data_IF_095484962375
#
_entry.id   IF_095484962375
#
_cell.length_a   1.000
_cell.length_b   1.000
_cell.length_c   1.000
_cell.angle_alpha   90.00
_cell.angle_beta   90.00
_cell.angle_gamma   90.00
#
_symmetry.space_group_name_H-M   'P 1'
#
loop_
_entity.id
_entity.type
_entity.pdbx_description
1 polymer ?
#
# COMPACT_ATOMS: atom_id res chain seq x y z
N UNK A 1 1.51 12.82 8.23
CA UNK A 1 2.13 12.14 7.30
C UNK A 1 2.33 10.44 7.50
N UNK A 2 1.18 9.23 7.83
CA UNK A 2 1.64 8.08 8.03
C UNK A 2 2.96 7.36 7.56
N UNK A 3 3.31 8.17 5.88
CA UNK A 3 4.58 7.37 5.10
C UNK A 3 5.71 8.43 5.06
N UNK A 4 5.36 9.61 5.99
CA UNK A 4 6.55 10.70 5.92
C UNK A 4 8.06 9.96 6.86
N UNK A 5 8.90 10.02 5.78
CA UNK A 5 10.19 9.05 6.44
C UNK A 5 10.20 7.51 6.02
N UNK A 6 9.38 7.24 5.73
CA UNK A 6 9.45 5.13 5.72
C UNK A 6 9.87 5.12 4.44
N UNK A 7 10.97 3.95 4.76
CA UNK A 7 11.98 3.55 3.74
C UNK A 7 10.28 2.48 3.05
N UNK A 8 11.16 1.94 1.71
CA UNK A 8 10.58 0.43 1.00
C UNK A 8 10.67 -0.32 1.37
N UNK A 9 11.76 -1.00 2.74
CA UNK A 9 11.73 -1.87 3.30
C UNK A 9 10.43 -1.97 4.46
N UNK A 10 9.62 -1.15 5.12
CA UNK A 10 8.70 -0.64 6.14
C UNK A 10 7.45 -1.83 6.05
N UNK A 11 7.47 -2.55 6.85
CA UNK A 11 6.51 -3.21 6.51
C UNK A 11 4.71 -2.78 7.08
N UNK A 12 4.05 -2.86 5.66
CA UNK A 12 2.82 -1.85 5.86
C UNK A 12 1.84 -2.86 6.36
N UNK A 13 2.26 -4.23 6.15
CA UNK A 13 0.88 -5.64 6.47
C UNK A 13 2.13 -6.31 7.53
N UNK A 14 1.66 -6.51 8.75
CA UNK A 14 2.38 -7.21 9.51
C UNK A 14 1.73 -8.76 9.37
N UNK A 15 0.53 -8.91 9.06
CA UNK A 15 -0.32 -10.14 8.83
C UNK A 15 0.50 -11.28 7.94
N UNK A 16 0.33 -10.44 6.53
CA UNK A 16 1.27 -10.83 5.66
C UNK A 16 2.40 -10.78 5.35
N UNK A 17 2.71 -10.11 6.15
CA UNK A 17 4.90 -9.60 6.24
C UNK A 17 5.10 -9.21 5.17
N UNK A 18 3.83 -8.08 4.57
CA UNK A 18 4.23 -6.95 3.45
C UNK A 18 4.73 -6.00 3.32
N UNK A 19 5.75 -5.37 2.47
CA UNK A 19 6.73 -3.79 3.11
C UNK A 19 5.88 -3.39 2.18
N UNK A 20 6.12 -1.65 2.30
CA UNK A 20 5.86 -0.45 1.45
C UNK A 20 6.03 -0.45 -0.07
N UNK A 21 7.27 -1.16 -0.15
CA UNK A 21 8.49 -1.23 -1.67
C UNK A 21 7.48 -2.12 -2.53
N UNK A 22 7.24 -3.22 -1.83
CA UNK A 22 5.84 -4.45 -2.53
C UNK A 22 4.93 -3.91 -3.05
N UNK A 23 3.90 -2.95 -2.00
CA UNK A 23 3.35 -2.31 -2.38
C UNK A 23 2.76 -1.41 -3.25
N UNK A 24 3.61 -0.66 -3.10
CA UNK A 24 3.82 0.22 -4.20
C UNK A 24 4.28 -0.12 -5.70
N UNK A 25 5.10 -1.20 -5.76
CA UNK A 25 5.70 -2.13 -6.85
C UNK A 25 4.37 -2.38 -8.30
N UNK A 26 3.44 -2.83 -6.92
CA UNK A 26 1.74 -3.49 -7.25
C UNK A 26 1.33 -2.32 -7.62
N UNK A 27 1.26 -1.28 -7.12
CA UNK A 27 0.10 0.24 -7.35
C UNK A 27 0.41 0.61 -8.78
N UNK A 28 2.19 0.67 -8.65
CA UNK A 28 2.56 0.99 -10.18
C UNK A 28 2.93 0.12 -11.44
N UNK A 29 2.94 -1.31 -11.14
CA UNK A 29 2.66 -2.00 -12.15
C UNK A 29 1.83 -2.27 -12.91
N UNK A 30 0.16 -2.15 -11.80
CA UNK A 30 -0.83 -2.51 -11.86
C UNK A 30 -1.56 -1.42 -12.29
N UNK A 31 -0.91 -0.31 -12.39
CA UNK A 31 -1.88 1.02 -12.37
C UNK A 31 -3.31 0.76 -11.00
N UNK A 32 -3.19 0.20 -10.14
CA UNK A 32 -3.87 0.47 -8.98
C UNK A 32 -4.35 1.72 -8.41
N UNK A 33 -5.46 2.11 -8.76
CA UNK A 33 -6.41 3.44 -8.35
C UNK A 33 -7.22 3.47 -7.25
N UNK A 34 -7.84 1.92 -6.52
CA UNK A 34 -8.56 2.20 -5.88
C UNK A 34 -8.06 0.86 -4.53
N UNK A 35 -8.05 0.86 -3.24
CA UNK A 35 -8.08 0.56 -1.95
C UNK A 35 -8.37 -0.58 -1.99
N UNK A 36 -9.63 -0.90 -2.46
CA UNK A 36 -9.71 -2.35 -2.88
C UNK A 36 -9.46 -3.67 -3.37
N UNK A 37 -8.89 -2.97 -5.01
CA UNK A 37 -8.13 -3.27 -5.83
C UNK A 37 -6.88 -3.26 -5.12
N UNK A 38 -6.09 -2.90 -4.43
CA UNK A 38 -5.13 -2.91 -4.16
C UNK A 38 -5.15 -4.07 -2.83
N UNK A 39 -6.15 -4.01 -2.18
CA UNK A 39 -6.22 -5.26 -0.78
C UNK A 39 -6.32 -6.83 -1.20
N UNK A 40 -7.03 -6.97 -2.58
CA UNK A 40 -6.96 -7.86 -3.52
C UNK A 40 -6.30 -8.14 -3.98
N UNK A 41 -5.19 -7.22 -4.79
CA UNK A 41 -4.43 -7.86 -5.76
C UNK A 41 -3.01 -8.12 -4.63
N UNK A 42 -2.72 -7.32 -3.75
CA UNK A 42 -1.76 -7.54 -2.84
C UNK A 42 -1.98 -8.51 -1.45
N UNK A 43 -3.62 -8.88 -1.28
CA UNK A 43 -3.52 -9.96 -0.77
C UNK A 43 -3.79 -9.76 1.16
N UNK A 44 -3.80 -8.15 0.72
CA UNK A 44 -3.48 -7.37 2.49
C UNK A 44 -4.49 -6.73 2.96
N UNK A 45 -5.04 -6.19 4.12
CA UNK A 45 -5.81 -5.53 4.51
C UNK A 45 -7.69 -6.05 5.27
N UNK A 46 -7.08 -7.94 4.64
CA UNK A 46 -8.03 -8.68 4.61
C UNK A 46 -8.02 -9.77 6.33
N UNK A 47 -6.84 -9.47 6.95
CA UNK A 47 -7.16 -10.37 7.96
C UNK A 47 -7.31 -9.23 9.38
N UNK A 48 -6.82 -8.39 9.88
CA UNK A 48 -6.73 -7.35 10.85
C UNK A 48 -7.42 -6.39 10.59
N UNK A 49 -7.42 -5.46 8.97
CA UNK A 49 -7.57 -4.40 9.09
C UNK A 49 -7.28 -2.90 9.16
N UNK A 50 -5.84 -3.02 9.88
CA UNK A 50 -5.06 -2.03 10.68
C UNK A 50 -4.26 -1.54 9.35
N UNK A 51 -4.02 -1.88 8.20
CA UNK A 51 -2.75 -1.39 7.07
C UNK A 51 -3.57 -0.73 6.48
N UNK A 52 -5.43 -0.63 6.13
CA UNK A 52 -6.25 -0.21 5.40
C UNK A 52 -5.84 1.62 5.18
N UNK A 53 -5.68 2.07 6.19
CA UNK A 53 -5.45 3.71 6.37
C UNK A 53 -3.84 4.16 5.92
N UNK A 54 -2.51 3.32 6.31
CA UNK A 54 -1.60 3.19 5.85
C UNK A 54 -1.39 3.27 4.11
N UNK A 55 -2.35 2.05 3.36
CA UNK A 55 -2.73 1.51 2.08
C UNK A 55 -3.02 2.41 1.50
N UNK A 56 -4.16 3.35 1.98
CA UNK A 56 -4.79 4.25 1.38
C UNK A 56 -3.96 5.55 0.96
N UNK A 57 -3.10 5.75 2.11
CA UNK A 57 -2.19 7.28 2.22
C UNK A 57 -1.22 6.80 0.62
N UNK A 58 -0.78 5.64 1.04
CA UNK A 58 0.59 5.37 0.05
C UNK A 58 -0.04 5.38 -1.29
N UNK A 59 -1.48 5.05 -2.05
CA UNK A 59 -2.58 4.47 -2.68
C UNK A 59 -2.30 6.32 -3.50
N UNK A 60 -2.46 7.27 -2.73
CA UNK A 60 -3.23 8.05 -2.77
C UNK A 60 -1.57 9.38 -3.42
N UNK A 61 -0.66 8.83 -2.21
CA UNK A 61 1.16 9.31 -2.84
C UNK A 61 1.67 8.99 -3.71
N UNK A 62 1.05 7.64 -4.04
CA UNK A 62 1.94 6.79 -5.89
C UNK A 62 1.08 7.62 -6.92
N UNK A 63 -0.65 7.75 -6.83
CA UNK A 63 -1.31 8.61 -7.81
C UNK A 63 -1.15 10.34 -7.88
N UNK A 64 -0.19 10.89 -6.58
CA UNK A 64 -0.02 11.95 -6.85
C UNK A 64 1.18 12.48 -7.69
N UNK A 65 2.17 11.30 -7.68
CA UNK A 65 3.07 10.80 -8.32
C UNK A 65 3.05 10.87 -9.65
N UNK A 66 1.87 10.25 -10.01
CA UNK A 66 1.57 10.07 -11.59
C UNK A 66 1.11 11.44 -12.34
N UNK A 67 0.18 11.91 -11.66
CA UNK A 67 -0.11 13.51 -12.09
C UNK A 67 0.38 14.24 -12.29
#
# INVERSE_FOLDING_TARGET
>A
MYLDGKTRDYKICVCKNKTLGEVEDIIREQHITDLKTLCEVADIGNKCGACREMLDELLTKVKSDFM
#
